data_IF_551107307936
#
_entry.id   IF_551107307936
#
_cell.length_a   1.000
_cell.length_b   1.000
_cell.length_c   1.000
_cell.angle_alpha   90.00
_cell.angle_beta   90.00
_cell.angle_gamma   90.00
#
_symmetry.space_group_name_H-M   'P 1'
#
loop_
_entity.id
_entity.type
_entity.pdbx_description
1 polymer ?
#
# COMPACT_ATOMS: atom_id res chain seq x y z
N UNK A 1 12.06 -2.74 -4.78
CA UNK A 1 10.72 -2.71 -4.12
C UNK A 1 10.85 -0.83 -3.38
N UNK A 2 10.70 -0.20 -4.31
CA UNK A 2 10.19 1.32 -3.86
C UNK A 2 9.66 1.81 -4.89
N UNK A 3 9.48 1.61 -6.37
CA UNK A 3 8.43 2.06 -6.82
C UNK A 3 6.62 1.62 -6.54
N UNK A 4 6.30 0.74 -5.64
CA UNK A 4 5.28 0.78 -5.32
C UNK A 4 5.04 1.42 -3.84
N UNK A 5 5.71 1.92 -3.33
CA UNK A 5 5.65 2.71 -1.94
C UNK A 5 5.64 4.34 -2.05
N UNK A 6 6.79 4.06 -3.13
CA UNK A 6 6.47 5.78 -3.73
C UNK A 6 5.42 6.37 -4.69
N UNK A 7 4.81 5.30 -5.33
CA UNK A 7 3.47 5.58 -6.10
C UNK A 7 2.26 6.11 -4.63
N UNK A 8 1.88 5.03 -3.94
CA UNK A 8 1.23 4.83 -2.70
C UNK A 8 1.41 5.91 -2.32
N UNK A 9 2.75 6.90 -1.70
CA UNK A 9 2.88 8.19 -1.02
C UNK A 9 2.33 9.09 -1.82
N UNK A 10 2.43 8.89 -3.12
CA UNK A 10 2.33 10.15 -4.39
C UNK A 10 0.87 10.18 -4.30
N UNK A 11 0.44 9.42 -4.51
CA UNK A 11 -1.30 9.02 -4.47
C UNK A 11 -1.63 9.53 -3.14
N UNK A 12 -1.27 9.43 -2.29
CA UNK A 12 -1.55 10.13 -1.10
C UNK A 12 -1.48 11.61 -0.74
N UNK A 13 -0.64 11.87 -1.06
CA UNK A 13 -0.09 13.62 -1.34
C UNK A 13 -1.07 14.18 -2.19
N UNK A 14 -1.35 13.61 -3.40
CA UNK A 14 -2.12 13.81 -4.58
C UNK A 14 -3.70 13.66 -4.23
N UNK A 15 -3.84 13.49 -2.94
CA UNK A 15 -5.65 12.64 -3.06
C UNK A 15 -5.87 11.67 -4.19
N UNK A 16 -5.01 11.17 -4.66
CA UNK A 16 -5.42 10.14 -5.23
C UNK A 16 -6.01 8.80 -4.56
N UNK A 17 -6.61 8.09 -4.96
CA UNK A 17 -6.65 6.34 -4.45
C UNK A 17 -5.96 5.78 -4.42
N UNK A 18 -4.76 5.01 -3.81
CA UNK A 18 -3.56 4.28 -3.85
C UNK A 18 -4.24 2.84 -4.81
N UNK A 19 -3.69 2.32 -5.12
CA UNK A 19 -4.11 1.25 -5.86
C UNK A 19 -3.74 -0.10 -4.54
N UNK A 20 -2.96 0.25 -3.98
CA UNK A 20 -2.60 -1.00 -2.87
C UNK A 20 -3.18 -0.08 -1.69
N UNK A 21 -4.07 -1.33 -1.04
CA UNK A 21 -4.76 -0.92 0.78
C UNK A 21 -3.34 -0.62 1.83
N UNK A 22 -3.97 0.59 2.36
CA UNK A 22 -2.34 1.12 3.48
C UNK A 22 -2.84 1.64 4.33
N UNK A 23 -4.39 1.31 4.98
CA UNK A 23 -4.70 1.73 5.87
C UNK A 23 -4.17 0.70 7.46
N UNK A 24 -3.66 -0.42 6.92
CA UNK A 24 -2.63 -1.08 8.42
C UNK A 24 -1.51 -0.56 8.20
N UNK A 25 -0.91 -0.10 7.52
CA UNK A 25 0.05 0.95 7.17
C UNK A 25 0.61 1.95 7.86
N UNK A 26 -0.74 2.70 8.26
CA UNK A 26 -0.91 3.55 9.14
C UNK A 26 -0.49 3.80 10.61
N UNK A 27 -0.03 5.21 10.89
CA UNK A 27 0.51 4.95 12.81
C UNK A 27 -0.91 4.35 13.68
N UNK A 28 -1.89 4.75 13.28
CA UNK A 28 -3.30 3.52 13.71
C UNK A 28 -2.77 2.19 13.91
N UNK A 29 -1.65 1.48 13.70
CA UNK A 29 -1.42 -0.06 14.01
C UNK A 29 -0.90 0.00 15.45
N UNK A 30 -0.21 1.45 15.86
CA UNK A 30 0.33 1.55 17.55
C UNK A 30 -0.91 1.48 18.28
N UNK A 31 -1.76 2.12 17.89
CA UNK A 31 -3.13 2.21 19.32
C UNK A 31 -2.96 0.90 19.86
N UNK A 32 -3.29 0.69 21.14
CA UNK A 32 -3.69 -0.71 21.52
C UNK A 32 -5.38 -0.71 21.67
N UNK A 33 -5.17 -2.23 21.17
CA UNK A 33 -6.42 -2.39 20.01
C UNK A 33 -6.60 -2.73 18.83
N UNK A 34 -5.85 -2.53 18.32
CA UNK A 34 -5.51 -2.92 16.84
C UNK A 34 -5.39 -4.03 16.49
N UNK A 35 -6.54 -4.49 15.96
CA UNK A 35 -6.25 -5.91 15.23
C UNK A 35 -5.58 -5.73 13.22
N UNK A 36 -4.53 -6.46 13.27
CA UNK A 36 -4.01 -6.59 11.71
C UNK A 36 -5.05 -7.80 11.12
N UNK A 37 -6.02 -7.15 10.40
CA UNK A 37 -6.40 -8.30 9.40
C UNK A 37 -5.31 -9.07 8.85
N UNK A 38 -5.08 -10.11 8.41
CA UNK A 38 -4.19 -10.59 8.20
C UNK A 38 -4.55 -10.83 6.51
N UNK A 39 -3.96 -10.18 5.50
CA UNK A 39 -4.22 -10.10 4.04
C UNK A 39 -2.47 -10.53 3.50
N UNK A 40 -2.52 -11.67 2.65
CA UNK A 40 -1.37 -11.87 2.15
C UNK A 40 -1.62 -11.12 1.04
N UNK A 41 -0.92 -9.96 0.71
CA UNK A 41 -0.86 -9.41 -0.50
C UNK A 41 0.37 -9.87 -1.17
N UNK A 42 0.52 -11.00 -2.25
CA UNK A 42 1.39 -10.83 -3.48
C UNK A 42 0.78 -10.27 -4.21
N UNK A 43 1.32 -8.73 -3.99
CA UNK A 43 0.69 -8.02 -5.19
C UNK A 43 1.52 -7.98 -6.53
N UNK A 44 1.63 -8.93 -7.42
CA UNK A 44 2.22 -8.62 -8.65
C UNK A 44 2.22 -7.12 -9.50
N UNK A 45 3.63 -6.84 -9.24
CA UNK A 45 3.44 -5.61 -10.06
C UNK A 45 4.22 -5.71 -10.81
N UNK A 46 4.10 -6.33 -12.22
CA UNK A 46 5.08 -6.31 -12.95
C UNK A 46 4.28 -6.78 -14.37
N UNK A 47 3.80 -6.63 -15.04
CA UNK A 47 2.98 -6.94 -16.05
C UNK A 47 3.04 -5.77 -17.44
N UNK A 48 4.30 -5.06 -17.42
CA UNK A 48 4.53 -4.20 -18.42
C UNK A 48 5.99 -4.18 -18.63
N UNK A 49 6.63 -5.17 -18.86
CA UNK A 49 7.76 -5.27 -19.61
C UNK A 49 7.77 -6.41 -20.37
N UNK A 50 6.87 -6.88 -21.59
CA UNK A 50 6.81 -7.21 -23.06
C UNK A 50 5.99 -6.83 -23.78
N UNK A 51 6.96 -6.06 -24.69
CA UNK A 51 6.74 -4.96 -25.55
C UNK A 51 8.43 -4.99 -26.30
#
# INVERSE_FOLDING_TARGET
>A
MACGSGQLISDLISGRTPAIPYDDLAVARYSPGFTRRARSTCTAHTTKELA
#
